data_IF_661820468785
#
_entry.id   IF_661820468785
#
_cell.length_a   1.000
_cell.length_b   1.000
_cell.length_c   1.000
_cell.angle_alpha   90.00
_cell.angle_beta   90.00
_cell.angle_gamma   90.00
#
_symmetry.space_group_name_H-M   'P 1'
#
loop_
_entity.id
_entity.type
_entity.pdbx_description
1 polymer ?
#
# COMPACT_ATOMS: atom_id res chain seq x y z
N UNK A 1 -14.59 13.63 -3.10
CA UNK A 1 -16.12 12.27 -2.91
C UNK A 1 -16.73 12.51 -1.69
N UNK A 2 -15.83 12.58 -0.29
CA UNK A 2 -16.64 12.61 0.85
C UNK A 2 -17.26 13.81 1.11
N UNK A 3 -17.14 14.27 1.28
CA UNK A 3 -18.50 15.98 1.23
C UNK A 3 -19.24 15.96 0.30
N UNK A 4 -19.18 14.96 -0.91
CA UNK A 4 -20.05 14.56 -2.19
C UNK A 4 -20.82 13.99 -1.86
N UNK A 5 -21.18 13.22 -0.68
CA UNK A 5 -22.23 11.96 0.04
C UNK A 5 -21.82 10.49 -0.91
N UNK A 6 -20.49 10.52 -1.03
CA UNK A 6 -19.90 9.04 -1.39
C UNK A 6 -20.07 8.19 -0.82
N UNK A 7 -20.54 6.91 -0.75
CA UNK A 7 -21.25 6.26 -0.12
C UNK A 7 -19.61 4.61 0.17
N UNK A 8 -18.70 4.95 -0.65
CA UNK A 8 -17.98 4.24 -0.50
C UNK A 8 -16.89 5.03 -1.54
N UNK A 9 -15.15 5.24 -0.77
CA UNK A 9 -14.34 5.66 -1.72
C UNK A 9 -12.90 4.52 -0.58
N UNK A 10 -12.00 4.79 -2.44
CA UNK A 10 -10.68 3.83 -1.88
C UNK A 10 -9.40 4.28 -2.77
N UNK A 11 -8.55 4.42 -1.57
CA UNK A 11 -7.29 4.85 -2.07
C UNK A 11 -6.21 3.76 -2.44
N UNK A 12 -5.42 3.41 -3.33
CA UNK A 12 -4.28 2.53 -3.40
C UNK A 12 -3.18 3.27 -3.34
N UNK A 13 -1.81 2.09 -2.95
CA UNK A 13 -1.11 2.37 -2.61
C UNK A 13 -0.17 2.80 -4.19
N UNK A 14 0.01 3.12 -5.16
CA UNK A 14 0.61 3.71 -6.03
C UNK A 14 0.70 4.99 -6.70
N UNK A 15 2.34 5.50 -6.53
CA UNK A 15 2.32 6.80 -6.60
C UNK A 15 1.57 7.24 -7.83
N UNK A 16 0.95 8.54 -7.60
CA UNK A 16 -0.17 8.43 -8.47
C UNK A 16 0.77 9.72 -9.48
N UNK A 17 1.64 10.03 -9.88
CA UNK A 17 2.61 10.46 -10.75
C UNK A 17 2.59 9.04 -11.91
N UNK A 18 3.02 7.83 -11.07
CA UNK A 18 3.67 6.99 -12.00
C UNK A 18 2.55 5.85 -11.96
N UNK A 19 1.21 6.38 -11.81
CA UNK A 19 -0.12 5.10 -11.64
C UNK A 19 0.01 4.66 -12.77
N UNK A 20 -0.19 3.12 -13.16
CA UNK A 20 -0.22 2.06 -14.30
C UNK A 20 -1.72 1.47 -13.76
N UNK A 21 -2.50 1.46 -14.96
CA UNK A 21 -3.73 0.02 -14.75
C UNK A 21 -3.38 -1.28 -14.30
N UNK A 22 -4.07 -1.87 -13.84
CA UNK A 22 -3.82 -2.98 -12.64
C UNK A 22 -3.26 -4.40 -13.44
N UNK A 23 -3.31 -4.11 -14.81
CA UNK A 23 -2.48 -5.36 -15.77
C UNK A 23 -1.28 -4.90 -16.35
N UNK A 24 -0.74 -4.11 -16.19
CA UNK A 24 0.43 -3.56 -16.56
C UNK A 24 1.42 -3.28 -15.40
N UNK A 25 2.49 -3.65 -15.75
CA UNK A 25 4.00 -4.06 -14.75
C UNK A 25 4.62 -2.62 -14.97
N UNK A 26 5.75 -2.55 -14.12
CA UNK A 26 6.37 -1.60 -13.72
C UNK A 26 5.39 -0.33 -12.73
N UNK A 27 5.04 -0.64 -11.37
CA UNK A 27 4.25 -0.18 -10.91
C UNK A 27 4.80 0.13 -9.98
N UNK A 28 5.04 1.58 -9.09
CA UNK A 28 5.55 2.07 -8.17
C UNK A 28 4.79 2.16 -7.12
N UNK A 29 5.21 1.66 -5.77
CA UNK A 29 4.15 2.14 -4.81
C UNK A 29 4.69 2.87 -3.61
N UNK A 30 4.20 3.55 -2.82
CA UNK A 30 4.20 4.67 -1.98
C UNK A 30 4.83 3.61 -0.76
N UNK A 31 5.21 4.31 0.34
CA UNK A 31 5.41 3.65 2.00
C UNK A 31 4.53 3.49 2.37
N UNK A 32 4.32 2.19 2.89
CA UNK A 32 3.09 1.62 3.69
C UNK A 32 2.67 3.04 4.96
N UNK A 33 3.59 3.39 5.48
CA UNK A 33 3.03 4.48 6.33
C UNK A 33 2.61 5.77 5.92
N UNK A 34 3.07 6.20 4.70
CA UNK A 34 2.21 6.71 3.65
C UNK A 34 1.25 6.82 3.65
N UNK A 35 0.59 5.25 2.90
CA UNK A 35 -0.42 5.29 2.84
C UNK A 35 -1.68 5.41 3.71
N UNK A 36 -0.90 4.28 4.91
CA UNK A 36 -1.81 4.46 6.19
C UNK A 36 -1.93 5.96 6.46
N UNK A 37 -1.30 6.92 6.38
CA UNK A 37 -1.84 8.57 6.46
C UNK A 37 -2.78 8.93 5.64
N UNK A 38 -2.54 8.54 4.45
CA UNK A 38 -4.03 8.67 3.21
C UNK A 38 -5.27 8.35 4.11
N UNK A 39 -5.18 6.99 4.44
CA UNK A 39 -6.19 6.25 4.63
C UNK A 39 -7.09 6.57 5.88
N UNK A 40 -6.40 7.41 7.40
CA UNK A 40 -6.69 8.03 8.11
C UNK A 40 -7.10 9.66 8.08
N UNK A 41 -6.22 10.30 7.18
CA UNK A 41 -7.58 11.47 6.25
C UNK A 41 -8.37 11.42 5.95
N UNK A 42 -8.57 10.15 5.37
CA UNK A 42 -9.86 9.74 4.26
C UNK A 42 -11.01 9.89 5.52
N UNK A 43 -10.51 8.86 6.79
CA UNK A 43 -11.21 8.76 7.70
C UNK A 43 -11.83 9.31 8.89
N UNK A 44 -10.59 10.34 9.01
CA UNK A 44 -11.02 11.64 9.74
C UNK A 44 -11.91 12.58 9.10
N UNK A 45 -11.27 12.87 7.59
CA UNK A 45 -12.98 14.02 6.79
C UNK A 45 -14.49 12.97 6.95
N UNK A 46 -14.13 11.87 6.47
CA UNK A 46 -15.78 11.21 7.00
C UNK A 46 -16.09 11.29 8.66
N UNK A 47 -15.58 11.75 9.56
CA UNK A 47 -15.75 11.81 10.73
C UNK A 47 -16.11 12.52 10.99
N UNK A 48 -15.40 13.78 10.58
CA UNK A 48 -15.78 15.01 10.90
C UNK A 48 -17.01 15.70 9.90
N UNK A 49 -17.43 15.03 8.86
CA UNK A 49 -18.44 15.25 8.25
C UNK A 49 -19.83 14.53 8.69
N UNK A 50 -19.33 13.98 9.49
CA UNK A 50 -20.76 12.71 10.08
C UNK A 50 -21.31 11.85 8.96
N UNK A 51 -20.39 11.62 8.10
CA UNK A 51 -20.76 10.62 6.75
C UNK A 51 -20.58 9.08 6.76
N UNK A 52 -21.23 8.34 6.96
CA UNK A 52 -21.06 6.79 6.73
C UNK A 52 -20.17 6.14 5.33
N UNK A 53 -19.43 6.86 4.92
CA UNK A 53 -18.92 6.65 3.66
C UNK A 53 -18.01 5.63 4.36
N UNK A 54 -17.67 4.27 3.31
CA UNK A 54 -16.84 2.77 3.71
C UNK A 54 -15.68 4.14 3.19
N UNK A 55 -14.44 3.46 3.70
CA UNK A 55 -12.63 3.52 3.15
C UNK A 55 -12.54 2.31 3.33
N UNK A 56 -11.83 2.27 2.25
CA UNK A 56 -11.53 0.93 1.55
C UNK A 56 -10.17 0.97 1.08
N UNK A 57 -9.38 0.50 1.98
CA UNK A 57 -7.36 0.56 1.20
C UNK A 57 -7.41 -0.77 0.05
N UNK A 58 -6.81 -0.44 -1.11
CA UNK A 58 -6.16 -0.95 -1.94
C UNK A 58 -5.21 -0.93 -2.17
N UNK A 59 -4.62 -2.31 -2.59
CA UNK A 59 -3.10 -2.60 -3.10
C UNK A 59 -2.94 -3.24 -4.28
N UNK A 60 -1.39 -2.50 -4.86
CA UNK A 60 -1.15 -3.37 -5.95
C UNK A 60 0.22 -3.89 -5.89
N UNK A 61 0.51 -4.14 -4.73
CA UNK A 61 1.54 -4.71 -3.98
C UNK A 61 2.03 -5.82 -4.37
N UNK A 62 1.20 -6.51 -5.30
CA UNK A 62 0.86 -8.20 -5.90
C UNK A 62 2.13 -7.54 -7.40
N UNK A 63 1.86 -7.09 -8.08
CA UNK A 63 2.01 -6.58 -9.37
C UNK A 63 2.97 -5.09 -9.16
N UNK A 64 3.42 -4.67 -8.06
CA UNK A 64 4.44 -4.00 -8.09
C UNK A 64 5.49 -4.31 -7.94
N UNK A 65 6.57 -4.13 -8.76
CA UNK A 65 8.38 -4.15 -8.54
C UNK A 65 9.27 -3.15 -7.78
N UNK A 66 8.70 -2.02 -7.52
CA UNK A 66 9.17 -0.70 -7.13
C UNK A 66 8.59 0.10 -5.73
N UNK A 67 9.30 0.40 -4.85
CA UNK A 67 8.52 1.56 -4.23
C UNK A 67 9.36 2.93 -3.94
N UNK A 68 8.90 3.86 -4.00
CA UNK A 68 9.67 5.14 -3.88
C UNK A 68 10.68 5.27 -2.91
N UNK A 69 10.56 4.51 -1.39
CA UNK A 69 11.50 4.98 -0.54
C UNK A 69 11.32 3.11 0.51
N UNK A 70 12.95 2.82 1.27
CA UNK A 70 12.54 2.04 2.02
C UNK A 70 13.09 1.95 3.63
N UNK A 71 13.16 3.14 3.63
CA UNK A 71 12.98 4.15 5.03
C UNK A 71 12.25 3.69 6.19
N UNK A 72 10.54 3.20 5.53
CA UNK A 72 9.79 2.44 6.53
C UNK A 72 10.54 1.56 7.22
N UNK A 73 10.46 1.19 7.97
CA UNK A 73 10.91 -0.29 9.03
C UNK A 73 9.53 -1.33 8.33
N UNK A 74 8.57 -0.75 8.20
CA UNK A 74 7.13 -1.79 7.23
C UNK A 74 7.58 -2.57 6.17
N UNK A 75 8.32 -1.84 5.13
CA UNK A 75 8.75 -2.37 4.29
C UNK A 75 9.65 -2.84 3.85
N UNK A 76 10.89 -2.78 4.93
CA UNK A 76 12.46 -3.16 4.86
C UNK A 76 12.61 -4.57 4.48
N UNK A 77 11.03 -5.70 5.09
CA UNK A 77 11.23 -6.98 5.07
C UNK A 77 11.15 -7.38 3.71
N UNK A 78 10.56 -6.42 2.85
CA UNK A 78 10.08 -6.78 1.35
C UNK A 78 10.96 -5.80 0.26
N UNK A 79 11.87 -4.99 0.90
CA UNK A 79 13.20 -4.11 0.21
C UNK A 79 14.60 -5.31 0.05
N UNK A 80 15.32 -5.13 -1.18
CA UNK A 80 16.20 -6.10 -1.50
C UNK A 80 17.45 -5.47 -0.59
N UNK A 81 18.66 -6.52 -0.14
CA UNK A 81 19.38 -6.09 0.84
C UNK A 81 20.03 -4.77 -0.23
N UNK A 82 20.46 -4.64 -1.58
CA UNK A 82 21.30 -4.16 -2.32
C UNK A 82 20.46 -3.40 -3.47
N UNK A 83 19.46 -2.02 -2.56
CA UNK A 83 18.38 -1.05 -3.30
C UNK A 83 19.67 -0.63 -4.70
N UNK A 84 19.47 -0.12 -5.54
CA UNK A 84 20.73 0.75 -6.55
C UNK A 84 19.99 2.48 -6.06
N UNK A 85 21.16 3.38 -6.32
CA UNK A 85 21.29 4.39 -5.83
C UNK A 85 20.41 5.55 -6.72
N UNK A 86 19.22 5.21 -6.85
CA UNK A 86 18.36 6.35 -7.58
C UNK A 86 17.13 6.20 -6.98
N UNK A 87 17.24 6.11 -6.09
CA UNK A 87 15.39 6.89 -5.00
C UNK A 87 14.41 5.64 -5.26
N UNK A 88 14.62 4.59 -6.21
CA UNK A 88 13.60 3.60 -6.01
C UNK A 88 14.05 2.64 -5.50
N UNK A 89 13.49 1.86 -5.26
CA UNK A 89 14.02 -0.01 -4.19
C UNK A 89 12.82 -0.39 -4.99
N UNK A 90 13.76 -1.81 -5.42
CA UNK A 90 13.07 -2.66 -6.17
C UNK A 90 12.45 -3.56 -5.01
N UNK A 91 10.96 -3.66 -5.05
CA UNK A 91 10.24 -4.43 -3.88
C UNK A 91 10.09 -5.82 -4.47
N UNK A 92 10.40 -6.75 -3.18
CA UNK A 92 10.73 -8.25 -3.15
C UNK A 92 9.29 -8.53 -3.66
N UNK A 93 9.25 -9.58 -4.52
CA UNK A 93 7.24 -10.56 -4.52
C UNK A 93 7.27 -10.78 -3.56
N UNK A 94 7.80 -11.17 -2.55
CA UNK A 94 7.07 -11.49 -1.18
C UNK A 94 6.36 -10.97 -0.31
N UNK A 95 5.69 -10.04 -1.10
CA UNK A 95 4.62 -9.04 -0.54
C UNK A 95 3.54 -9.70 0.99
N UNK A 96 3.43 -10.92 0.62
CA UNK A 96 3.17 -11.89 1.48
C UNK A 96 4.06 -12.19 3.04
N UNK A 97 5.25 -11.94 2.67
CA UNK A 97 5.64 -11.66 4.09
C UNK A 97 5.62 -10.15 4.89
N UNK A 98 4.86 -9.08 4.32
CA UNK A 98 5.00 -7.87 5.14
C UNK A 98 3.42 -7.80 5.21
N UNK A 99 2.39 -8.50 4.76
CA UNK A 99 1.06 -8.18 5.32
C UNK A 99 0.63 -8.55 6.70
N UNK A 100 1.01 -7.63 7.74
CA UNK A 100 1.05 -7.99 9.31
C UNK A 100 -0.73 -8.43 9.80
N UNK A 101 -1.45 -8.69 8.81
CA UNK A 101 -2.83 -9.53 9.66
C UNK A 101 -2.23 -11.28 9.29
N UNK A 102 -1.21 -11.37 8.41
CA UNK A 102 -0.93 -12.92 8.41
C UNK A 102 -0.71 -13.53 9.43
N UNK A 103 -1.47 -14.35 10.40
CA UNK A 103 -0.82 -15.43 10.69
C UNK A 103 -0.36 -16.61 10.37
N UNK A 104 0.74 -16.88 10.82
CA UNK A 104 1.98 -18.20 9.90
C UNK A 104 1.21 -19.34 10.55
N UNK A 105 -0.17 -19.97 9.74
CA UNK A 105 -0.37 -21.29 10.25
C UNK A 105 0.86 -22.06 9.69
N UNK A 106 1.69 -22.65 11.03
CA UNK A 106 2.58 -23.76 10.52
C UNK A 106 1.86 -24.79 10.23
N UNK A 107 2.21 -25.14 9.04
CA UNK A 107 2.01 -26.86 8.66
C UNK A 107 3.20 -27.45 9.62
N UNK A 108 2.28 -28.30 10.51
CA UNK A 108 2.92 -29.68 11.05
C UNK A 108 3.09 -30.30 9.64
N UNK A 109 4.10 -30.89 9.34
CA UNK A 109 4.82 -31.96 8.53
C UNK A 109 4.52 -33.15 9.76
N UNK A 110 3.63 -33.99 9.56
CA UNK A 110 3.33 -34.93 9.56
C UNK A 110 3.99 -36.06 9.14
#
# INVERSE_FOLDING_TARGET
MIAAGAAGVHWEDQLSSEKKCGHLGGKVLIPTAQHVRTLNAARLAADVLGTETLVIARTDALAADLLTSDVDPTDQPSAPVNAPARGLTECGRDWARCWPGRRRTRRTRT
#
